data_IF_046101486739
#
_entry.id   IF_046101486739
#
_cell.length_a   1.000
_cell.length_b   1.000
_cell.length_c   1.000
_cell.angle_alpha   90.00
_cell.angle_beta   90.00
_cell.angle_gamma   90.00
#
_symmetry.space_group_name_H-M   'P 1'
#
loop_
_entity.id
_entity.type
_entity.pdbx_description
1 polymer ?
#
# COMPACT_ATOMS: atom_id res chain seq x y z
N UNK A 1 7.75 -0.68 -3.02
CA UNK A 1 6.34 -2.19 -2.61
C UNK A 1 5.82 -2.49 -3.88
N UNK A 2 6.45 -3.88 -4.48
CA UNK A 2 5.75 -4.57 -5.84
C UNK A 2 4.70 -5.25 -5.16
N UNK A 3 3.52 -4.72 -6.65
CA UNK A 3 2.19 -5.44 -6.60
C UNK A 3 1.51 -5.19 -7.64
N UNK A 4 0.69 -6.03 -8.28
CA UNK A 4 -0.27 -6.39 -9.30
C UNK A 4 -1.38 -5.55 -9.24
N UNK A 5 -1.50 -4.63 -8.34
CA UNK A 5 -3.05 -4.09 -7.86
C UNK A 5 -3.12 -3.53 -6.59
N UNK A 6 -4.11 -2.39 -6.62
CA UNK A 6 -4.59 -1.61 -5.44
C UNK A 6 -6.00 -1.54 -5.35
N UNK A 7 -6.36 -1.30 -4.33
CA UNK A 7 -8.07 -0.67 -4.42
C UNK A 7 -8.07 0.56 -3.68
N UNK A 8 -8.81 1.81 -3.90
CA UNK A 8 -9.55 2.61 -3.32
C UNK A 8 -10.80 2.58 -3.01
N UNK A 9 -11.03 3.29 -1.70
CA UNK A 9 -13.24 3.61 -1.66
C UNK A 9 -13.39 4.84 -1.91
N UNK A 10 -14.40 5.35 -2.85
CA UNK A 10 -15.14 5.97 -3.25
C UNK A 10 -16.23 6.26 -2.27
N UNK A 11 -16.29 7.43 -1.44
CA UNK A 11 -17.36 7.96 -1.02
C UNK A 11 -18.98 8.13 -1.44
N UNK A 12 -19.60 7.34 -1.72
CA UNK A 12 -20.69 7.93 -2.50
C UNK A 12 -22.33 7.57 -1.21
N UNK A 13 -23.49 8.24 -1.81
CA UNK A 13 -24.20 8.82 -1.45
C UNK A 13 -25.01 7.31 -0.68
N UNK A 14 -24.90 6.07 -1.25
CA UNK A 14 -25.57 4.91 -0.63
C UNK A 14 -24.28 4.22 0.28
N UNK A 15 -22.96 5.24 0.34
CA UNK A 15 -21.86 4.06 1.07
C UNK A 15 -20.60 4.01 0.44
N UNK A 16 -20.04 3.24 0.53
CA UNK A 16 -18.81 2.98 -0.06
C UNK A 16 -18.47 2.44 -1.34
N UNK A 17 -18.20 2.63 -2.79
CA UNK A 17 -17.76 1.85 -3.76
C UNK A 17 -16.27 1.87 -3.51
N UNK A 18 -15.90 0.77 -3.83
CA UNK A 18 -14.50 -0.23 -3.98
C UNK A 18 -14.17 -0.34 -5.60
N UNK A 19 -12.97 0.77 -6.02
CA UNK A 19 -12.40 0.24 -6.64
C UNK A 19 -11.32 0.09 -7.38
N UNK A 20 -10.96 -0.98 -8.26
CA UNK A 20 -9.99 -1.98 -8.38
C UNK A 20 -8.90 -1.63 -9.76
N UNK A 21 -7.61 -0.70 -9.26
CA UNK A 21 -7.17 -0.13 -10.02
C UNK A 21 -5.77 -1.26 -9.98
N UNK A 22 -5.41 -1.42 -11.45
CA UNK A 22 -3.86 -2.60 -12.09
C UNK A 22 -3.51 -1.79 -13.04
N UNK A 23 -2.20 -1.89 -13.73
CA UNK A 23 -1.75 -2.00 -15.02
C UNK A 23 -2.45 -2.70 -16.04
N UNK A 24 -2.82 -2.16 -17.42
CA UNK A 24 -2.94 -3.01 -18.37
C UNK A 24 -2.27 -4.36 -18.12
N UNK A 25 -3.22 -5.38 -19.07
CA UNK A 25 -2.39 -6.93 -19.45
C UNK A 25 -1.69 -7.44 -17.74
N UNK A 26 -2.57 -6.85 -17.17
CA UNK A 26 -2.30 -7.14 -15.06
C UNK A 26 -0.45 -7.04 -14.80
N UNK A 27 0.15 -6.37 -15.67
CA UNK A 27 1.72 -6.14 -15.41
C UNK A 27 1.98 -5.72 -13.96
N UNK A 28 2.99 -5.98 -13.02
CA UNK A 28 3.44 -5.45 -11.62
C UNK A 28 3.96 -4.66 -12.33
N UNK A 29 3.45 -3.46 -10.85
CA UNK A 29 4.11 -1.97 -11.04
C UNK A 29 4.82 -1.92 -8.96
N UNK A 30 5.72 -0.93 -9.33
CA UNK A 30 6.14 -0.80 -7.62
C UNK A 30 5.48 0.71 -6.73
N UNK A 31 5.13 0.81 -6.35
CA UNK A 31 4.89 2.12 -5.55
C UNK A 31 6.20 2.49 -4.48
N UNK A 32 6.92 4.24 -4.82
CA UNK A 32 7.46 4.21 -4.17
C UNK A 32 7.05 4.16 -2.40
N UNK A 33 8.35 4.03 -1.47
CA UNK A 33 7.52 3.34 -0.01
C UNK A 33 9.15 3.56 0.53
N UNK A 34 9.10 3.57 2.06
CA UNK A 34 9.95 3.72 3.14
C UNK A 34 9.84 2.39 3.95
N UNK A 35 11.12 2.56 4.38
CA UNK A 35 11.25 0.68 5.65
C UNK A 35 12.23 1.66 6.77
N UNK A 36 11.67 0.90 8.03
CA UNK A 36 12.04 1.05 9.49
C UNK A 36 12.69 -0.10 9.60
N UNK A 37 13.84 -0.09 10.46
CA UNK A 37 14.00 -1.43 11.26
C UNK A 37 14.08 -0.65 12.71
N UNK A 38 12.96 -0.98 13.64
CA UNK A 38 12.81 -1.51 15.14
C UNK A 38 13.29 -2.05 15.84
N UNK A 39 13.78 -1.53 17.09
CA UNK A 39 14.56 -2.89 18.09
C UNK A 39 13.83 -2.39 18.87
N UNK A 40 13.13 -3.00 19.48
CA UNK A 40 12.68 -3.10 20.72
C UNK A 40 13.50 -3.42 21.97
N UNK A 41 13.38 -3.04 23.45
CA UNK A 41 13.97 -3.27 24.80
C UNK A 41 14.10 -4.29 24.62
N UNK A 42 13.85 -5.76 24.74
CA UNK A 42 13.75 -7.06 24.54
C UNK A 42 14.35 -7.48 23.60
N UNK A 43 14.91 -6.84 22.95
CA UNK A 43 15.95 -7.01 21.94
C UNK A 43 15.42 -8.16 20.42
N UNK A 44 14.09 -7.55 20.18
CA UNK A 44 13.16 -7.88 19.06
C UNK A 44 13.51 -7.25 18.24
N UNK A 45 13.32 -7.71 16.84
CA UNK A 45 13.50 -6.79 15.74
C UNK A 45 12.18 -6.52 14.81
N UNK A 46 11.48 -5.78 14.86
CA UNK A 46 10.02 -5.79 13.41
C UNK A 46 11.00 -4.81 12.73
N UNK A 47 10.65 -5.24 11.57
CA UNK A 47 10.68 -4.49 9.99
C UNK A 47 9.85 -3.69 9.75
N UNK A 48 9.41 -2.60 9.50
CA UNK A 48 7.61 -2.20 8.79
C UNK A 48 8.31 -0.99 7.70
N UNK A 49 7.09 -0.91 7.04
CA UNK A 49 7.40 -0.18 5.69
C UNK A 49 5.87 0.49 5.23
N UNK A 50 5.80 1.60 4.70
CA UNK A 50 4.96 2.48 4.29
C UNK A 50 4.87 2.71 2.57
N UNK A 51 3.85 2.90 2.27
CA UNK A 51 3.70 3.60 0.81
C UNK A 51 3.54 5.08 0.87
N UNK A 52 4.34 5.79 0.14
CA UNK A 52 4.43 7.02 0.24
C UNK A 52 3.27 7.52 -0.91
N UNK A 53 2.21 8.54 -0.47
CA UNK A 53 1.11 8.74 -1.17
C UNK A 53 1.68 10.26 -1.88
N UNK A 54 0.84 10.66 -3.31
CA UNK A 54 0.84 12.04 -3.60
C UNK A 54 -0.58 12.69 -3.67
N UNK A 55 -0.48 14.28 -3.45
CA UNK A 55 -2.25 14.41 -4.26
C UNK A 55 -2.58 14.88 -5.59
#
# INVERSE_FOLDING_TARGET
MVTDSFYECQRVESGKQPHFFHLPENQPFAFAGLWEHWKSPQNEILETCTILTTD
#
